data_IF_191147713077
#
_entry.id   IF_191147713077
#
_cell.length_a   1.000
_cell.length_b   1.000
_cell.length_c   1.000
_cell.angle_alpha   90.00
_cell.angle_beta   90.00
_cell.angle_gamma   90.00
#
_symmetry.space_group_name_H-M   'P 1'
#
loop_
_entity.id
_entity.type
_entity.pdbx_description
1 polymer ?
#
# COMPACT_ATOMS: atom_id res chain seq x y z
N UNK A 1 18.73 24.19 65.12
CA UNK A 1 18.99 23.37 63.94
C UNK A 1 18.29 22.66 63.12
N UNK A 2 17.69 23.28 61.68
CA UNK A 2 17.01 22.55 61.09
C UNK A 2 17.06 23.13 59.92
N UNK A 3 17.40 21.28 59.39
CA UNK A 3 18.14 21.28 58.13
C UNK A 3 16.51 20.99 57.29
N UNK A 4 16.53 22.13 55.92
CA UNK A 4 15.01 21.82 55.33
C UNK A 4 15.56 21.41 54.06
N UNK A 5 15.10 19.86 54.08
CA UNK A 5 15.12 19.14 52.52
C UNK A 5 14.40 19.49 51.44
N UNK A 6 15.16 20.06 50.25
CA UNK A 6 14.33 20.93 49.35
C UNK A 6 14.29 19.27 47.85
N UNK A 7 12.93 18.71 48.47
CA UNK A 7 12.65 17.84 47.51
C UNK A 7 12.48 17.96 46.50
N UNK A 8 13.33 17.96 45.23
CA UNK A 8 12.95 18.22 43.15
C UNK A 8 12.23 16.82 42.67
N UNK A 9 11.13 17.36 42.43
CA UNK A 9 9.97 16.44 41.77
C UNK A 9 10.46 17.00 40.49
N UNK A 10 11.12 15.92 39.91
CA UNK A 10 10.71 16.15 38.09
C UNK A 10 9.68 15.37 37.91
N UNK A 11 8.71 15.54 37.10
CA UNK A 11 7.60 14.90 36.81
C UNK A 11 7.92 14.81 35.29
N UNK A 12 8.04 13.85 34.54
CA UNK A 12 8.41 13.33 33.42
C UNK A 12 7.23 13.20 32.77
N UNK A 13 6.19 14.18 32.06
CA UNK A 13 4.92 13.53 31.35
C UNK A 13 5.47 13.36 29.80
N UNK A 14 5.37 12.24 29.89
CA UNK A 14 5.82 11.16 28.27
C UNK A 14 4.46 11.27 27.60
N UNK A 15 4.45 12.33 27.03
CA UNK A 15 3.06 12.53 25.97
C UNK A 15 3.18 11.36 25.21
N UNK A 16 2.63 10.37 24.84
CA UNK A 16 2.60 9.41 23.88
C UNK A 16 2.40 9.79 22.84
N UNK A 17 2.78 10.35 21.80
CA UNK A 17 2.13 11.20 20.48
C UNK A 17 1.70 9.70 19.70
N UNK A 18 0.85 9.15 19.60
CA UNK A 18 0.34 8.45 18.62
C UNK A 18 0.07 8.96 17.33
N UNK A 19 1.26 9.01 16.73
CA UNK A 19 1.37 9.65 15.16
C UNK A 19 0.12 8.56 14.69
N UNK A 20 -0.89 8.93 13.99
CA UNK A 20 -2.13 8.51 13.68
C UNK A 20 -1.42 8.71 12.45
N UNK A 21 -1.31 7.32 11.55
CA UNK A 21 -0.23 6.97 10.29
C UNK A 21 -1.53 7.34 9.26
N UNK A 22 -1.28 8.63 8.53
CA UNK A 22 -2.29 9.34 7.56
C UNK A 22 -2.62 8.20 6.13
N UNK A 23 -3.24 8.09 5.74
CA UNK A 23 -4.06 7.14 4.57
C UNK A 23 -2.96 7.86 3.72
N UNK A 24 -2.38 7.47 2.52
CA UNK A 24 -1.53 7.78 1.70
C UNK A 24 -2.14 7.22 0.27
N UNK A 25 -2.30 8.40 -0.85
CA UNK A 25 -2.64 7.66 -1.99
C UNK A 25 -1.71 7.50 -2.34
N UNK A 26 -1.28 6.10 -2.85
CA UNK A 26 -0.23 5.76 -3.48
C UNK A 26 0.19 5.71 -5.21
N UNK A 27 -0.67 5.15 -5.58
CA UNK A 27 -0.87 5.23 -7.38
C UNK A 27 -2.62 6.20 -7.10
N UNK A 28 -2.51 7.05 -8.12
CA UNK A 28 -3.59 7.29 -8.52
C UNK A 28 -3.75 7.81 -10.21
N UNK A 29 -4.60 6.97 -11.24
CA UNK A 29 -3.93 7.18 -12.44
C UNK A 29 -5.27 8.10 -13.08
N UNK A 30 -6.37 8.37 -12.17
CA UNK A 30 -7.34 9.11 -13.07
C UNK A 30 -8.54 8.61 -13.02
N UNK A 31 -10.02 9.02 -13.50
CA UNK A 31 -10.98 8.82 -14.33
C UNK A 31 -10.93 8.30 -15.86
N UNK A 32 -11.07 7.37 -16.28
CA UNK A 32 -11.16 7.28 -17.48
C UNK A 32 -11.76 8.07 -18.17
N UNK A 33 -11.63 8.82 -19.25
CA UNK A 33 -12.31 9.56 -20.27
C UNK A 33 -13.39 9.30 -21.01
N UNK A 34 -14.75 9.27 -20.74
CA UNK A 34 -15.47 8.60 -21.31
C UNK A 34 -16.12 8.82 -22.44
N UNK A 35 -15.11 9.05 -23.71
CA UNK A 35 -14.87 9.48 -24.87
C UNK A 35 -14.40 7.94 -25.74
N UNK A 36 -15.42 7.47 -25.82
CA UNK A 36 -15.44 5.91 -26.87
C UNK A 36 -13.71 5.19 -26.83
N UNK A 37 -13.03 5.45 -26.41
CA UNK A 37 -11.82 4.52 -26.26
C UNK A 37 -11.56 3.52 -25.99
N UNK A 38 -12.05 2.31 -25.71
CA UNK A 38 -11.45 0.98 -25.24
C UNK A 38 -11.60 0.57 -24.41
N UNK A 39 -12.07 -0.99 -24.11
CA UNK A 39 -11.88 -1.53 -22.82
C UNK A 39 -11.60 -3.02 -22.84
N UNK A 40 -10.32 -3.47 -21.99
CA UNK A 40 -9.79 -4.78 -21.79
C UNK A 40 -10.70 -5.79 -20.79
N UNK A 41 -11.31 -6.50 -21.55
CA UNK A 41 -12.27 -7.34 -21.07
C UNK A 41 -11.58 -8.21 -19.63
N UNK A 42 -12.04 -8.58 -18.83
CA UNK A 42 -11.51 -9.32 -17.66
C UNK A 42 -12.86 -10.80 -17.56
N UNK A 43 -12.46 -11.72 -18.11
CA UNK A 43 -13.62 -11.85 -18.24
C UNK A 43 -13.38 -14.05 -18.16
N UNK A 44 -14.07 -14.72 -18.03
CA UNK A 44 -13.85 -16.36 -18.08
C UNK A 44 -15.51 -16.50 -18.60
N UNK A 45 -15.44 -17.00 -19.91
CA UNK A 45 -16.32 -17.53 -20.76
C UNK A 45 -15.45 -18.49 -21.48
N UNK A 46 -16.25 -19.88 -21.67
CA UNK A 46 -16.06 -21.18 -22.42
C UNK A 46 -14.86 -20.66 -23.66
N UNK A 47 -13.64 -20.69 -23.51
CA UNK A 47 -12.79 -20.79 -24.85
C UNK A 47 -12.21 -18.97 -24.80
N UNK A 48 -12.36 -18.22 -24.04
CA UNK A 48 -11.99 -16.82 -23.56
C UNK A 48 -11.91 -16.12 -22.43
N UNK A 49 -10.43 -16.92 -21.40
CA UNK A 49 -10.24 -16.36 -20.38
C UNK A 49 -9.34 -15.33 -20.42
N UNK A 50 -9.62 -13.87 -19.66
CA UNK A 50 -8.55 -12.88 -19.86
C UNK A 50 -8.27 -12.12 -18.16
N UNK A 51 -7.56 -12.72 -17.84
CA UNK A 51 -6.83 -11.37 -16.58
C UNK A 51 -6.16 -10.40 -17.11
N UNK A 52 -6.05 -9.13 -16.45
CA UNK A 52 -5.63 -7.97 -16.56
C UNK A 52 -4.94 -7.72 -15.31
N UNK A 53 -3.80 -6.90 -15.66
CA UNK A 53 -2.72 -6.56 -14.90
C UNK A 53 -2.35 -5.12 -15.15
N UNK A 54 -2.01 -4.26 -13.58
CA UNK A 54 -1.53 -2.66 -14.12
C UNK A 54 -0.31 -2.73 -13.10
N UNK A 55 0.74 -2.28 -13.72
CA UNK A 55 1.89 -1.73 -12.91
C UNK A 55 1.96 -1.13 -11.87
N UNK A 56 3.12 -0.84 -11.03
CA UNK A 56 3.43 -0.05 -10.57
C UNK A 56 4.49 0.45 -9.60
N UNK A 57 4.72 1.01 -9.01
CA UNK A 57 6.19 1.50 -8.26
C UNK A 57 6.36 1.81 -6.68
N UNK A 58 6.65 1.37 -6.21
CA UNK A 58 6.60 2.12 -4.19
C UNK A 58 7.85 2.36 -4.01
N UNK A 59 7.75 3.92 -3.66
CA UNK A 59 9.47 4.35 -3.71
C UNK A 59 9.73 4.31 -1.35
N UNK A 60 8.60 3.48 -1.10
CA UNK A 60 9.26 3.27 0.30
C UNK A 60 7.87 2.23 0.84
N UNK A 61 8.09 1.53 2.13
CA UNK A 61 7.54 0.34 2.42
C UNK A 61 6.15 1.10 3.05
N UNK A 62 4.94 0.04 2.71
CA UNK A 62 3.40 0.52 2.90
C UNK A 62 2.31 -0.37 3.48
N UNK A 63 1.80 -0.30 4.13
CA UNK A 63 0.56 -1.43 4.17
C UNK A 63 -0.29 -0.63 3.50
N UNK A 64 -0.63 -1.35 2.45
CA UNK A 64 -1.85 -1.19 1.11
C UNK A 64 -3.15 -1.31 2.17
N UNK A 65 -3.97 -0.54 2.16
CA UNK A 65 -5.48 -0.40 2.63
C UNK A 65 -6.22 -0.73 1.32
N UNK A 66 -6.39 -0.15 0.20
CA UNK A 66 -7.28 -0.13 -0.64
C UNK A 66 -6.96 -0.11 -1.71
N UNK A 67 -7.56 -0.62 -3.04
CA UNK A 67 -7.31 -1.03 -4.56
C UNK A 67 -8.54 -1.21 -5.12
N UNK A 68 -8.53 -0.16 -5.84
CA UNK A 68 -9.78 -0.29 -6.90
C UNK A 68 -9.60 0.13 -8.22
N UNK A 69 -10.02 -0.22 -9.23
CA UNK A 69 -10.17 -0.36 -10.49
C UNK A 69 -11.36 0.31 -11.03
N UNK A 70 -11.66 0.98 -12.13
CA UNK A 70 -12.25 1.87 -13.15
C UNK A 70 -13.11 0.71 -13.98
N UNK A 71 -14.08 0.05 -13.73
CA UNK A 71 -14.85 -1.34 -14.41
C UNK A 71 -16.07 -0.48 -15.23
N UNK A 72 -16.26 -1.09 -16.11
CA UNK A 72 -17.98 -1.69 -16.54
C UNK A 72 -18.06 -2.79 -16.06
N UNK A 73 -19.42 -3.25 -15.46
CA UNK A 73 -20.11 -4.78 -15.44
C UNK A 73 -20.55 -4.89 -16.76
N UNK A 74 -20.40 -6.18 -17.35
CA UNK A 74 -21.24 -6.98 -18.65
C UNK A 74 -22.22 -8.23 -17.52
N UNK A 75 -21.66 -8.87 -16.72
CA UNK A 75 -21.80 -9.33 -15.80
C UNK A 75 -21.67 -9.40 -14.48
N UNK A 76 -21.84 -9.05 -13.24
CA UNK A 76 -21.95 -8.94 -11.67
C UNK A 76 -21.41 -10.15 -11.57
N UNK A 77 -20.60 -10.27 -10.49
CA UNK A 77 -19.88 -11.90 -10.15
C UNK A 77 -18.57 -11.45 -9.42
N UNK A 78 -18.35 -12.78 -9.15
CA UNK A 78 -16.88 -12.64 -7.99
C UNK A 78 -15.54 -12.54 -9.09
N UNK A 79 -14.51 -12.60 -8.45
CA UNK A 79 -13.47 -11.93 -9.08
C UNK A 79 -12.12 -12.28 -7.70
N UNK A 80 -10.84 -12.09 -8.65
CA UNK A 80 -9.67 -12.17 -8.15
C UNK A 80 -8.55 -11.19 -7.63
N UNK A 81 -8.67 -9.88 -6.93
CA UNK A 81 -7.77 -9.49 -7.03
C UNK A 81 -6.44 -9.69 -6.33
N UNK A 82 -5.78 -9.77 -6.92
CA UNK A 82 -3.98 -10.42 -6.82
C UNK A 82 -3.30 -8.94 -6.41
N UNK A 83 -2.03 -9.16 -5.95
CA UNK A 83 -0.82 -8.36 -5.87
C UNK A 83 0.42 -9.11 -5.85
N UNK A 84 1.15 -8.61 -7.21
CA UNK A 84 2.81 -9.46 -7.87
C UNK A 84 3.62 -8.79 -7.83
N UNK A 85 4.89 -9.60 -7.63
CA UNK A 85 6.23 -9.10 -7.59
C UNK A 85 6.32 -8.57 -8.91
N UNK A 86 7.22 -7.49 -9.68
CA UNK A 86 7.72 -7.61 -10.93
C UNK A 86 8.37 -8.79 -11.21
N UNK A 87 8.82 -9.11 -12.44
CA UNK A 87 9.80 -10.37 -12.80
C UNK A 87 9.60 -9.96 -14.27
N UNK A 88 11.06 -9.23 -14.88
CA UNK A 88 11.34 -8.89 -16.26
C UNK A 88 10.51 -7.96 -16.74
N UNK A 89 9.79 -7.07 -15.89
CA UNK A 89 8.92 -5.80 -16.22
C UNK A 89 7.51 -6.25 -16.54
N UNK A 90 7.01 -7.51 -16.14
CA UNK A 90 5.78 -8.13 -15.74
C UNK A 90 5.47 -8.62 -14.77
N UNK A 91 4.45 -9.04 -14.39
CA UNK A 91 3.79 -9.71 -13.40
C UNK A 91 4.85 -11.09 -12.88
N UNK A 92 5.35 -10.58 -11.40
CA UNK A 92 5.69 -12.17 -11.18
C UNK A 92 5.19 -13.21 -10.38
N UNK A 93 5.76 -13.70 -9.44
CA UNK A 93 5.41 -14.11 -7.77
C UNK A 93 4.26 -13.42 -7.43
N UNK A 94 2.99 -14.10 -7.18
CA UNK A 94 2.07 -13.59 -6.07
C UNK A 94 1.99 -13.59 -4.62
N UNK A 95 2.05 -12.50 -4.10
CA UNK A 95 2.02 -12.24 -2.94
C UNK A 95 1.04 -11.75 -2.22
N UNK A 96 0.06 -11.68 -2.64
CA UNK A 96 -1.36 -11.41 -2.10
C UNK A 96 -2.21 -11.59 -2.57
N UNK A 97 -3.30 -12.16 -2.36
CA UNK A 97 -4.70 -12.45 -3.23
C UNK A 97 -6.05 -12.27 -2.47
N UNK A 98 -7.04 -11.97 -2.97
CA UNK A 98 -8.12 -11.91 -2.11
C UNK A 98 -9.51 -11.70 -3.11
N UNK A 99 -10.29 -12.62 -2.82
CA UNK A 99 -11.55 -12.72 -3.32
C UNK A 99 -12.35 -11.58 -3.23
N UNK A 100 -13.37 -10.65 -4.33
CA UNK A 100 -13.60 -9.88 -3.76
C UNK A 100 -15.44 -9.94 -5.04
N UNK A 101 -16.59 -9.40 -4.67
CA UNK A 101 -17.57 -9.31 -5.73
C UNK A 101 -18.38 -7.85 -6.06
N UNK A 102 -18.05 -8.03 -7.41
CA UNK A 102 -18.90 -6.69 -7.97
C UNK A 102 -20.40 -6.78 -8.18
N UNK A 103 -21.35 -6.30 -7.37
CA UNK A 103 -22.71 -6.64 -7.28
C UNK A 103 -23.22 -5.39 -7.94
N UNK A 104 -23.98 -5.22 -8.89
CA UNK A 104 -24.87 -4.25 -9.77
C UNK A 104 -25.89 -4.75 -10.64
N UNK A 105 -25.91 -3.51 -11.55
CA UNK A 105 -26.97 -4.08 -12.61
C UNK A 105 -25.65 -4.16 -13.85
N UNK A 106 -25.59 -5.01 -15.07
CA UNK A 106 -25.10 -4.76 -16.14
C UNK A 106 -25.15 -3.31 -16.80
N UNK A 107 -23.85 -3.21 -17.34
CA UNK A 107 -23.84 -1.62 -17.58
C UNK A 107 -23.76 -0.29 -16.93
N UNK A 108 -23.66 -0.51 -15.63
CA UNK A 108 -22.69 0.05 -14.88
C UNK A 108 -21.22 0.67 -15.33
N UNK A 109 -20.90 1.67 -14.63
CA UNK A 109 -19.43 2.22 -14.57
C UNK A 109 -19.43 2.43 -13.20
N UNK A 110 -18.14 2.14 -12.80
CA UNK A 110 -17.77 2.88 -11.46
C UNK A 110 -16.30 1.89 -10.90
N UNK A 111 -15.72 3.13 -9.48
CA UNK A 111 -14.56 2.44 -9.84
C UNK A 111 -14.93 1.12 -8.24
N UNK A 112 -14.40 -0.08 -8.42
CA UNK A 112 -14.45 -1.31 -7.22
C UNK A 112 -13.25 -2.27 -7.43
N UNK A 113 -13.12 -2.40 -6.13
CA UNK A 113 -12.31 -3.34 -5.31
C UNK A 113 -12.25 -3.67 -4.18
N UNK A 114 -11.28 -3.82 -3.14
CA UNK A 114 -10.90 -4.12 -1.86
C UNK A 114 -10.95 -3.28 -0.97
N UNK A 115 -11.33 -3.10 -0.08
CA UNK A 115 -11.16 -2.33 1.23
C UNK A 115 -10.51 -2.71 2.14
N UNK A 116 -9.99 -1.82 3.32
CA UNK A 116 -9.70 -2.53 4.60
C UNK A 116 -8.21 -3.99 4.58
N UNK A 117 -7.62 -3.94 3.65
CA UNK A 117 -6.47 -4.68 3.24
C UNK A 117 -5.65 -3.89 4.32
N UNK A 118 -4.42 -4.95 4.54
CA UNK A 118 -3.16 -4.69 5.51
C UNK A 118 -2.43 -5.48 4.94
N UNK A 119 -1.85 -5.69 3.65
CA UNK A 119 -0.75 -5.80 2.68
C UNK A 119 0.32 -5.28 3.08
N UNK A 120 1.40 -5.95 4.07
CA UNK A 120 2.80 -4.91 4.27
C UNK A 120 3.80 -5.10 2.38
N UNK A 121 3.65 -4.15 2.00
CA UNK A 121 4.32 -4.30 0.84
C UNK A 121 5.53 -3.31 1.25
N UNK A 122 7.04 -3.70 0.36
CA UNK A 122 8.05 -3.30 0.86
C UNK A 122 8.36 -1.83 -0.38
N UNK A 123 8.91 -1.01 -0.59
CA UNK A 123 9.56 -0.39 -2.13
C UNK A 123 9.71 -1.69 -3.10
N UNK A 124 9.81 -1.11 -4.17
CA UNK A 124 9.83 -2.13 -4.89
C UNK A 124 8.70 -1.60 -6.35
N UNK A 125 8.69 -2.42 -7.39
CA UNK A 125 8.07 -2.89 -8.63
C UNK A 125 6.80 -3.76 -8.52
N UNK A 126 5.63 -3.61 -8.74
CA UNK A 126 4.45 -4.49 -7.96
C UNK A 126 3.40 -4.48 -9.88
N UNK A 127 2.52 -5.24 -9.74
CA UNK A 127 1.47 -5.52 -10.55
C UNK A 127 0.36 -5.84 -9.43
N UNK A 128 -0.59 -5.08 -9.64
CA UNK A 128 -2.56 -5.31 -8.99
C UNK A 128 -2.72 -6.16 -10.64
N UNK A 129 -3.16 -7.58 -10.45
CA UNK A 129 -4.15 -8.11 -11.39
C UNK A 129 -5.57 -8.53 -10.78
N UNK A 130 -5.97 -8.45 -11.75
CA UNK A 130 -7.31 -9.04 -12.19
C UNK A 130 -7.92 -9.87 -12.55
N UNK A 131 -8.19 -11.25 -12.17
CA UNK A 131 -8.31 -12.53 -12.58
C UNK A 131 -9.62 -13.35 -12.34
N UNK A 132 -10.11 -14.16 -13.00
CA UNK A 132 -11.36 -15.14 -12.73
C UNK A 132 -10.71 -16.18 -12.55
N UNK A 133 -11.01 -17.20 -11.53
CA UNK A 133 -10.03 -18.12 -11.26
C UNK A 133 -11.60 -19.29 -10.80
N UNK A 134 -11.42 -20.43 -11.23
CA UNK A 134 -12.47 -21.44 -10.83
C UNK A 134 -13.50 -21.42 -11.05
N UNK A 135 -14.54 -21.21 -10.09
CA UNK A 135 -15.94 -20.80 -10.58
C UNK A 135 -16.62 -19.35 -10.50
N UNK A 136 -15.44 -18.69 -10.22
CA UNK A 136 -15.42 -16.99 -10.70
C UNK A 136 -16.41 -16.57 -11.83
N UNK A 137 -17.55 -15.92 -11.62
CA UNK A 137 -18.50 -15.90 -12.55
C UNK A 137 -18.46 -13.95 -13.40
N UNK A 138 -17.45 -13.37 -12.83
CA UNK A 138 -17.15 -12.14 -13.38
C UNK A 138 -17.08 -11.68 -14.58
N UNK A 139 -18.04 -11.02 -15.21
CA UNK A 139 -17.53 -10.67 -16.75
C UNK A 139 -17.51 -8.97 -16.96
N UNK A 140 -16.51 -8.36 -17.50
CA UNK A 140 -17.01 -7.15 -17.36
C UNK A 140 -15.25 -6.37 -18.41
N UNK A 141 -15.18 -5.56 -17.71
CA UNK A 141 -13.92 -4.55 -18.47
C UNK A 141 -13.23 -3.40 -17.74
N UNK A 142 -12.06 -3.39 -17.82
CA UNK A 142 -11.31 -2.08 -17.44
C UNK A 142 -11.45 -0.88 -18.59
N UNK A 143 -11.90 0.65 -18.34
CA UNK A 143 -11.59 1.22 -19.19
C UNK A 143 -10.82 1.83 -19.09
N UNK A 144 -9.85 2.45 -20.54
CA UNK A 144 -8.95 2.87 -20.59
C UNK A 144 -9.42 3.67 -21.85
N UNK A 145 -7.84 5.18 -22.39
CA UNK A 145 -7.08 5.27 -21.09
C UNK A 145 -7.47 6.18 -20.10
N UNK A 146 -6.47 6.42 -18.89
CA UNK A 146 -6.98 7.50 -17.80
C UNK A 146 -5.99 8.42 -18.11
N UNK A 147 -6.21 9.04 -17.15
CA UNK A 147 -5.15 10.62 -17.80
C UNK A 147 -4.19 10.30 -17.50
N UNK A 148 -3.52 9.53 -16.28
CA UNK A 148 -1.76 8.85 -15.97
C UNK A 148 -2.02 7.54 -16.05
N UNK A 149 -1.54 6.88 -17.15
CA UNK A 149 -2.27 5.39 -17.65
C UNK A 149 -0.53 4.85 -17.19
N UNK A 150 -0.76 3.63 -15.93
CA UNK A 150 0.52 2.55 -16.06
C UNK A 150 0.76 1.83 -16.78
N UNK A 151 2.00 0.86 -16.68
CA UNK A 151 2.23 -0.72 -17.43
C UNK A 151 0.82 -1.38 -17.24
N UNK A 152 0.36 -1.85 -18.66
CA UNK A 152 -0.16 -2.85 -18.20
C UNK A 152 0.19 -4.59 -19.07
N UNK A 153 -0.49 -5.59 -18.53
CA UNK A 153 -0.18 -7.24 -18.80
C UNK A 153 -1.82 -7.58 -19.02
N UNK A 154 -1.07 -8.50 -19.90
CA UNK A 154 -2.83 -9.59 -20.25
C UNK A 154 -2.14 -10.92 -19.98
N UNK A 155 -3.11 -11.57 -19.50
CA UNK A 155 -3.35 -13.19 -19.27
C UNK A 155 -4.35 -13.93 -19.95
N UNK A 156 -3.92 -14.72 -20.85
CA UNK A 156 -5.43 -15.12 -21.53
C UNK A 156 -5.11 -16.25 -22.34
N UNK A 157 -6.12 -17.37 -22.86
CA UNK A 157 -5.32 -18.35 -23.11
C UNK A 157 -4.54 -18.64 -24.47
N UNK A 158 -4.69 -17.28 -25.22
CA UNK A 158 -3.51 -17.21 -26.88
C UNK A 158 -2.00 -17.28 -26.13
N UNK A 159 -1.66 -16.66 -24.84
CA UNK A 159 -0.82 -16.66 -23.99
C UNK A 159 -0.60 -17.64 -23.17
N UNK A 160 1.15 -18.24 -22.73
CA UNK A 160 1.21 -18.87 -22.13
C UNK A 160 1.48 -18.52 -20.47
N UNK A 161 1.97 -17.06 -20.90
CA UNK A 161 2.28 -15.56 -19.35
C UNK A 161 1.43 -14.45 -19.96
N UNK A 162 2.04 -13.83 -19.09
CA UNK A 162 1.58 -12.44 -18.93
C UNK A 162 2.20 -11.66 -19.93
N UNK A 163 1.97 -11.28 -21.06
CA UNK A 163 2.24 -10.26 -22.13
C UNK A 163 1.71 -8.39 -21.98
N UNK A 164 2.90 -7.99 -22.37
CA UNK A 164 2.51 -6.31 -22.43
C UNK A 164 1.40 -6.16 -23.21
N UNK A 165 0.57 -5.13 -22.98
CA UNK A 165 -0.25 -4.35 -23.62
C UNK A 165 0.00 -2.76 -23.55
N UNK A 166 -0.37 -2.01 -24.81
CA UNK A 166 -0.10 -0.83 -24.83
C UNK A 166 -0.57 0.20 -24.39
N UNK A 167 -1.85 -0.21 -23.28
CA UNK A 167 -2.86 0.57 -22.49
C UNK A 167 -2.82 0.58 -21.16
N UNK A 168 -2.99 1.64 -20.87
CA UNK A 168 -3.44 1.62 -19.22
C UNK A 168 -4.82 1.57 -19.12
N UNK A 169 -5.38 1.27 -18.03
CA UNK A 169 -6.51 1.21 -17.12
C UNK A 169 -6.58 2.25 -15.43
N UNK A 170 -8.09 2.54 -14.99
CA UNK A 170 -8.04 3.20 -14.33
C UNK A 170 -7.67 2.32 -12.85
N UNK A 171 -6.94 2.96 -11.98
CA UNK A 171 -6.21 2.09 -11.26
C UNK A 171 -6.26 3.65 -9.77
N UNK A 172 -6.29 2.63 -8.42
CA UNK A 172 -6.17 3.74 -7.50
C UNK A 172 -5.60 2.65 -6.52
N UNK A 173 -4.62 2.89 -5.48
CA UNK A 173 -3.61 2.20 -4.53
C UNK A 173 -3.61 3.15 -3.33
N UNK A 174 -3.92 2.66 -2.17
CA UNK A 174 -3.93 3.55 -1.03
C UNK A 174 -3.30 2.36 -0.11
N UNK A 175 -2.55 3.61 0.73
CA UNK A 175 -1.96 2.74 2.15
C UNK A 175 -1.44 3.76 3.21
N UNK A 176 -1.08 3.13 4.26
CA UNK A 176 -0.54 3.81 4.99
C UNK A 176 1.18 3.31 5.17
N UNK A 177 1.94 4.62 5.21
CA UNK A 177 3.32 4.04 5.52
C UNK A 177 3.27 3.01 6.52
N UNK A 178 3.94 2.04 6.34
CA UNK A 178 4.58 1.01 6.95
C UNK A 178 5.34 1.73 8.23
N UNK A 179 5.15 1.99 9.03
CA UNK A 179 5.75 2.08 10.66
C UNK A 179 7.06 1.18 10.88
N UNK A 180 8.20 1.70 10.06
CA UNK A 180 9.37 1.07 10.62
C UNK A 180 9.26 1.50 12.19
N UNK A 181 9.06 0.26 13.12
CA UNK A 181 9.80 0.65 14.51
C UNK A 181 11.05 1.23 14.56
N UNK A 182 11.48 2.00 14.91
CA UNK A 182 12.90 2.89 15.00
C UNK A 182 13.17 2.20 16.37
N UNK A 183 13.85 0.92 16.62
CA UNK A 183 13.84 0.63 18.21
C UNK A 183 15.23 1.10 18.62
N UNK A 184 16.10 1.45 17.78
CA UNK A 184 17.59 2.40 18.07
C UNK A 184 17.83 3.71 17.95
N UNK A 185 16.82 4.44 17.70
CA UNK A 185 16.69 6.14 17.87
C UNK A 185 16.26 6.02 19.19
N UNK A 186 14.96 5.38 19.92
CA UNK A 186 14.91 5.80 21.59
C UNK A 186 16.35 4.71 22.08
N UNK A 187 17.17 4.19 22.00
CA UNK A 187 18.02 3.92 22.72
C UNK A 187 18.97 4.59 22.70
N UNK A 188 19.24 5.39 21.31
CA UNK A 188 20.22 5.78 21.36
C UNK A 188 19.91 7.44 21.86
N UNK A 189 18.72 7.82 21.68
CA UNK A 189 18.40 8.89 22.94
C UNK A 189 18.39 9.16 24.20
N UNK A 190 18.24 7.72 24.87
CA UNK A 190 18.17 6.94 26.33
C UNK A 190 19.53 7.25 26.57
N UNK A 191 20.13 6.76 26.00
CA UNK A 191 21.65 6.58 25.68
C UNK A 191 22.49 8.18 26.01
N UNK A 192 21.99 8.56 24.84
CA UNK A 192 22.40 10.54 25.21
C UNK A 192 21.99 10.89 26.07
N UNK A 193 20.75 10.67 26.88
CA UNK A 193 20.88 11.31 27.94
C UNK A 193 21.16 10.62 29.69
N UNK A 194 21.45 9.26 29.39
CA UNK A 194 22.21 9.02 30.49
C UNK A 194 23.15 9.40 30.65
N UNK A 195 23.99 9.73 29.38
CA UNK A 195 25.54 9.83 29.46
C UNK A 195 25.23 11.51 30.16
N UNK A 196 24.73 12.63 29.53
CA UNK A 196 24.28 13.90 29.92
C UNK A 196 23.78 14.18 31.38
N UNK A 197 23.00 13.27 31.94
CA UNK A 197 22.85 12.74 33.06
C UNK A 197 24.24 12.14 34.40
N UNK A 198 24.83 11.40 33.43
CA UNK A 198 26.18 11.01 34.51
C UNK A 198 27.16 12.11 34.12
N UNK A 199 27.50 13.36 33.61
CA UNK A 199 28.12 14.24 33.49
C UNK A 199 27.85 15.14 34.38
N UNK A 200 26.29 15.41 34.42
CA UNK A 200 26.03 16.49 35.48
C UNK A 200 26.18 16.08 37.21
N UNK A 201 25.99 14.66 37.40
CA UNK A 201 26.19 14.01 38.46
C UNK A 201 27.86 13.92 38.75
N UNK A 202 29.25 14.28 38.08
CA UNK A 202 29.95 13.91 38.38
C UNK A 202 30.75 15.66 38.77
N UNK A 203 30.12 16.80 38.36
CA UNK A 203 30.61 17.76 38.76
C UNK A 203 30.73 18.42 40.41
N UNK A 204 30.56 17.62 41.28
CA UNK A 204 30.66 18.08 42.54
C UNK A 204 31.76 17.01 42.97
N UNK A 205 32.51 17.74 43.44
CA UNK A 205 33.67 18.02 45.02
C UNK A 205 34.69 18.41 43.88
N UNK A 206 35.15 19.74 43.34
CA UNK A 206 36.68 20.16 43.98
C UNK A 206 36.35 21.31 45.48
N UNK A 207 36.41 20.74 46.31
CA UNK A 207 36.53 21.41 47.44
C UNK A 207 38.19 21.84 47.61
N UNK A 208 37.79 23.44 47.64
CA UNK A 208 39.28 23.86 47.36
C UNK A 208 39.22 23.83 49.01
N UNK A 209 40.74 23.59 49.02
CA UNK A 209 41.55 23.70 50.14
C UNK A 209 42.54 25.00 50.31
N UNK A 210 42.02 25.77 50.76
CA UNK A 210 43.32 26.79 50.65
C UNK A 210 43.30 27.17 52.30
N UNK A 211 44.43 26.56 52.84
CA UNK A 211 45.34 27.01 53.91
C UNK A 211 44.76 27.16 55.42
#
# INVERSE_FOLDING_TARGET
MLVRATQITVAVMLSGACLLADAATLVDTGSPELTQNGAISVINYPYAHQSVGAGFSLSGSYNITDIASYFWIGNPGTLTLSLYSERSGLPGDQLFSNEFSIDGSPSIKGWFGLSGLNWFVASGNYWVTYEIRGTQTFNGALEFPPPFPTKMAVRNDYYTDWTSHPSGFGLIVEGTPASVPEPHSFIMFLAGLSLLGGMVRGRKQVSAWFR
#
